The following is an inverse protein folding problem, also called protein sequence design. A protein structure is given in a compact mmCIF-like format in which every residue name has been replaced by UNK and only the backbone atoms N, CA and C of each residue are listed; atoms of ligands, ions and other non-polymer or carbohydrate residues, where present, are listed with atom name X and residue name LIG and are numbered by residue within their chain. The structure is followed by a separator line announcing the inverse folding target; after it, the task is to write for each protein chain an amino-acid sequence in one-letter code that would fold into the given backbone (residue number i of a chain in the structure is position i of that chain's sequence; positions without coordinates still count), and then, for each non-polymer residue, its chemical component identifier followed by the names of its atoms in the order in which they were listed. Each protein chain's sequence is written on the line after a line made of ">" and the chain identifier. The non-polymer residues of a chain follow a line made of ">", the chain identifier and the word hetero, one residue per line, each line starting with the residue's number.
data_IF_084335831093
#
_entry.id   IF_084335831093
#
_cell.length_a   1.000
_cell.length_b   1.000
_cell.length_c   1.000
_cell.angle_alpha   90.00
_cell.angle_beta   90.00
_cell.angle_gamma   90.00
#
_symmetry.space_group_name_H-M   'P 1'
#
loop_
_entity.id
_entity.type
_entity.pdbx_description
1 polymer ?
#
# COMPACT_ATOMS: atom_id res chain seq x y z
N UNK A 1 -28.42 15.21 10.59
CA UNK A 1 -29.09 16.24 11.14
C UNK A 1 -28.61 16.77 12.57
N UNK A 2 -27.99 15.48 13.28
CA UNK A 2 -27.31 15.53 14.69
C UNK A 2 -26.18 16.65 14.40
N UNK A 3 -25.29 16.42 13.36
CA UNK A 3 -24.05 17.50 13.52
C UNK A 3 -24.00 18.88 13.74
N UNK A 4 -25.23 19.30 13.25
CA UNK A 4 -25.33 20.85 13.58
C UNK A 4 -25.61 20.61 14.83
N UNK A 5 -26.21 19.79 15.63
CA UNK A 5 -26.98 20.72 17.37
C UNK A 5 -25.39 19.92 17.84
N UNK A 6 -24.69 19.20 17.74
CA UNK A 6 -23.57 18.31 18.42
C UNK A 6 -22.42 19.78 18.27
N UNK A 7 -22.26 20.51 17.14
CA UNK A 7 -21.30 21.65 17.09
C UNK A 7 -22.07 22.39 17.74
N UNK A 8 -23.47 22.81 18.00
CA UNK A 8 -23.88 24.24 18.88
C UNK A 8 -23.44 23.65 20.35
N UNK A 9 -23.41 21.95 20.88
CA UNK A 9 -23.47 21.96 21.72
C UNK A 9 -21.74 22.03 22.40
N UNK A 10 -20.74 21.71 21.64
CA UNK A 10 -19.57 21.91 21.51
C UNK A 10 -19.24 23.30 21.36
N UNK A 11 -19.61 23.96 20.38
CA UNK A 11 -18.95 25.58 20.25
C UNK A 11 -19.65 26.67 21.08
N UNK A 12 -21.02 26.58 21.11
CA UNK A 12 -21.97 27.48 21.41
C UNK A 12 -21.83 28.36 19.68
N UNK A 13 -22.06 28.02 18.98
CA UNK A 13 -21.87 29.03 17.43
C UNK A 13 -23.04 27.88 16.65
N UNK A 14 -23.51 28.22 15.64
CA UNK A 14 -24.16 28.00 14.70
C UNK A 14 -23.37 28.05 13.75
N UNK A 15 -23.29 26.76 12.62
CA UNK A 15 -22.29 26.35 11.66
C UNK A 15 -23.51 26.23 10.21
N UNK A 16 -24.77 26.32 10.16
CA UNK A 16 -25.74 26.00 9.56
C UNK A 16 -25.45 26.69 7.76
N UNK A 17 -24.63 27.92 8.40
CA UNK A 17 -24.24 29.03 7.05
C UNK A 17 -22.95 28.71 5.83
N UNK A 18 -22.10 28.13 7.12
CA UNK A 18 -20.97 27.72 7.53
C UNK A 18 -19.95 26.39 6.49
N UNK A 19 -21.40 26.19 5.50
CA UNK A 19 -20.42 24.70 5.46
C UNK A 19 -19.07 24.73 4.51
N UNK A 20 -17.75 23.99 4.27
CA UNK A 20 -17.12 23.80 3.73
C UNK A 20 -16.34 24.83 3.89
N UNK A 21 -16.13 25.28 5.12
CA UNK A 21 -14.82 26.38 5.68
C UNK A 21 -14.52 26.01 6.97
N UNK A 22 -13.26 26.57 7.22
CA UNK A 22 -12.69 26.66 8.32
C UNK A 22 -12.88 27.50 9.22
N UNK A 23 -12.85 26.81 10.21
CA UNK A 23 -13.07 28.56 11.69
C UNK A 23 -12.53 27.49 12.38
N UNK A 24 -11.72 28.50 13.02
CA UNK A 24 -11.26 28.24 14.85
C UNK A 24 -12.29 29.04 15.68
N UNK A 25 -12.55 27.83 16.81
CA UNK A 25 -13.60 28.07 17.86
C UNK A 25 -12.87 27.41 19.00
N UNK A 26 -13.51 27.95 20.07
CA UNK A 26 -13.39 27.15 21.31
C UNK A 26 -14.67 26.12 21.87
N UNK A 27 -14.02 24.85 21.54
CA UNK A 27 -14.86 24.30 22.53
C UNK A 27 -15.21 23.71 24.04
N UNK A 28 -16.26 23.51 24.04
CA UNK A 28 -17.09 23.66 25.51
C UNK A 28 -17.16 21.91 25.70
N UNK A 29 -16.98 22.07 27.21
CA UNK A 29 -17.21 20.55 27.88
C UNK A 29 -19.18 20.71 28.31
N UNK A 30 -19.58 20.19 28.58
CA UNK A 30 -21.34 19.92 29.22
C UNK A 30 -21.32 21.02 30.62
N UNK A 31 -20.40 20.94 31.11
CA UNK A 31 -20.11 21.99 32.08
C UNK A 31 -19.71 23.28 32.04
N UNK A 32 -19.41 23.73 30.99
CA UNK A 32 -19.30 25.27 30.26
C UNK A 32 -18.26 25.27 30.54
N UNK A 33 -16.84 24.66 30.88
CA UNK A 33 -15.26 24.50 30.95
C UNK A 33 -15.35 24.16 29.42
N UNK A 34 -13.90 25.18 29.24
CA UNK A 34 -13.00 25.22 27.90
C UNK A 34 -12.13 23.83 27.93
N UNK A 35 -12.61 23.28 27.20
CA UNK A 35 -11.94 21.98 26.25
C UNK A 35 -10.58 21.88 25.61
N UNK A 36 -10.74 23.13 24.29
CA UNK A 36 -10.02 22.87 23.37
C UNK A 36 -10.27 24.02 22.70
N UNK A 37 -9.01 24.64 21.93
CA UNK A 37 -9.01 26.07 20.60
C UNK A 37 -9.07 25.21 19.64
N UNK A 38 -9.97 25.27 18.44
CA UNK A 38 -8.89 23.83 17.23
C UNK A 38 -9.73 24.66 16.42
N UNK A 39 -9.28 24.46 14.77
CA UNK A 39 -9.90 24.09 14.00
C UNK A 39 -11.81 23.31 13.40
N UNK A 40 -12.25 23.85 12.86
CA UNK A 40 -13.47 23.16 12.83
C UNK A 40 -14.01 22.93 11.02
N UNK A 41 -14.28 22.21 10.65
CA UNK A 41 -15.13 22.34 8.93
C UNK A 41 -16.14 21.71 9.21
N UNK A 42 -17.36 22.24 8.63
CA UNK A 42 -18.88 21.22 8.66
C UNK A 42 -18.56 21.45 7.24
N UNK A 43 -19.37 19.47 6.79
CA UNK A 43 -19.41 19.80 5.50
C UNK A 43 -21.10 19.16 5.48
N UNK A 44 -21.70 19.85 4.53
CA UNK A 44 -23.17 19.48 4.17
C UNK A 44 -23.38 18.38 3.01
N UNK A 45 -24.34 17.84 3.77
CA UNK A 45 -24.82 17.22 2.80
C UNK A 45 -25.19 17.24 1.01
N UNK A 46 -25.04 17.17 0.03
CA UNK A 46 -24.64 15.52 -0.48
C UNK A 46 -23.08 16.15 -0.17
N UNK A 47 -22.11 17.23 -0.22
CA UNK A 47 -20.56 17.40 -0.03
C UNK A 47 -20.24 17.29 0.52
N UNK A 48 -20.30 15.80 1.25
CA UNK A 48 -19.10 15.61 2.16
C UNK A 48 -18.56 13.95 1.66
N UNK A 49 -17.32 13.70 2.35
CA UNK A 49 -17.25 11.88 1.66
C UNK A 49 -18.31 10.74 2.17
N UNK A 50 -19.09 11.10 2.81
CA UNK A 50 -19.93 10.23 3.15
C UNK A 50 -21.07 10.08 2.17
N UNK A 51 -21.47 11.17 1.79
CA UNK A 51 -22.63 11.73 1.27
C UNK A 51 -23.91 12.80 2.71
N UNK A 52 -23.56 12.58 3.68
CA UNK A 52 -24.21 12.95 4.60
C UNK A 52 -23.72 13.99 5.70
N UNK A 53 -24.74 14.49 6.62
CA UNK A 53 -23.70 15.71 6.93
C UNK A 53 -22.22 15.50 7.65
N UNK A 54 -21.38 15.78 7.70
CA UNK A 54 -20.06 15.40 8.45
C UNK A 54 -19.61 16.72 9.50
N UNK A 55 -18.58 16.41 10.08
CA UNK A 55 -17.26 17.35 10.60
C UNK A 55 -16.17 17.00 11.18
N UNK A 56 -15.55 17.79 10.45
CA UNK A 56 -13.91 17.24 11.01
C UNK A 56 -13.68 18.42 12.20
N UNK A 57 -13.39 17.93 13.08
CA UNK A 57 -12.68 18.55 14.78
C UNK A 57 -10.92 18.34 14.39
N UNK A 58 -10.39 19.23 14.80
CA UNK A 58 -8.79 19.20 14.60
C UNK A 58 -8.09 19.41 15.88
N UNK A 59 -8.41 18.68 16.95
CA UNK A 59 -8.09 18.86 18.41
C UNK A 59 -6.59 18.82 18.24
N UNK A 60 -5.59 19.55 19.56
CA UNK A 60 -4.46 19.80 19.74
C UNK A 60 -3.75 18.18 19.82
N UNK A 61 -2.40 17.52 19.46
CA UNK A 61 -2.37 16.49 19.58
C UNK A 61 -2.08 15.79 20.98
N UNK A 62 -2.80 15.91 22.31
CA UNK A 62 -2.70 15.59 23.03
C UNK A 62 -4.06 14.41 23.43
N UNK A 63 -3.50 12.55 23.63
CA UNK A 63 -4.06 12.12 24.16
C UNK A 63 -4.97 12.14 25.10
N UNK A 64 -5.23 13.42 25.85
CA UNK A 64 -5.54 13.41 26.99
C UNK A 64 -7.00 14.23 26.64
N UNK A 65 -6.56 14.83 25.70
CA UNK A 65 -7.46 16.22 24.84
C UNK A 65 -8.31 15.68 23.75
N UNK A 66 -8.13 14.42 23.42
CA UNK A 66 -9.26 13.08 22.97
C UNK A 66 -9.67 12.39 23.30
N UNK A 67 -9.16 12.12 24.47
CA UNK A 67 -10.33 11.45 25.51
C UNK A 67 -11.48 12.19 26.51
N UNK A 68 -10.78 13.55 26.47
CA UNK A 68 -11.99 14.24 27.18
C UNK A 68 -12.91 14.84 26.10
N UNK A 69 -12.53 14.69 24.88
CA UNK A 69 -13.29 15.58 23.90
C UNK A 69 -14.69 14.26 23.57
N UNK A 70 -14.00 12.55 23.82
CA UNK A 70 -14.89 11.69 23.48
C UNK A 70 -15.92 11.68 24.90
N UNK A 71 -15.45 11.97 26.11
CA UNK A 71 -16.36 12.01 27.28
C UNK A 71 -17.11 13.26 27.36
N UNK A 72 -16.72 14.27 26.67
CA UNK A 72 -17.59 14.99 26.05
C UNK A 72 -18.65 14.98 25.57
N UNK A 73 -18.59 14.19 24.41
CA UNK A 73 -19.89 13.51 23.53
C UNK A 73 -20.34 13.00 23.97
N UNK A 74 -20.11 11.72 24.91
CA UNK A 74 -20.76 10.77 25.71
C UNK A 74 -22.01 11.69 26.67
N UNK A 75 -21.57 12.60 27.48
CA UNK A 75 -22.25 13.40 28.32
C UNK A 75 -23.13 14.52 27.60
N UNK A 76 -23.34 14.71 26.30
CA UNK A 76 -24.35 15.56 26.08
C UNK A 76 -25.76 14.40 25.98
N UNK A 77 -25.37 13.02 26.06
CA UNK A 77 -26.31 11.90 25.40
C UNK A 77 -26.94 12.25 24.57
N UNK A 78 -26.65 12.51 23.06
CA UNK A 78 -27.13 12.23 22.05
C UNK A 78 -27.71 11.23 21.74
N UNK A 79 -29.13 10.60 21.11
CA UNK A 79 -29.52 9.52 20.87
C UNK A 79 -28.56 8.78 19.25
N UNK A 80 -28.37 7.89 19.73
CA UNK A 80 -27.70 7.17 18.72
C UNK A 80 -26.44 7.46 18.05
N UNK A 81 -25.81 8.36 19.06
CA UNK A 81 -24.14 8.45 18.96
C UNK A 81 -23.35 7.95 19.58
N UNK A 82 -22.51 7.35 18.87
CA UNK A 82 -21.53 5.67 19.30
C UNK A 82 -20.14 6.26 18.53
N UNK A 83 -19.12 5.79 18.88
CA UNK A 83 -17.72 5.26 18.02
C UNK A 83 -18.22 4.39 16.49
N UNK A 84 -17.87 4.80 15.45
CA UNK A 84 -17.78 4.67 14.09
C UNK A 84 -17.23 3.22 14.25
N UNK A 85 -17.53 1.95 13.91
CA UNK A 85 -16.80 0.62 13.06
C UNK A 85 -16.00 0.87 12.11
N UNK A 86 -15.12 -0.32 11.85
CA UNK A 86 -14.05 -0.36 11.33
C UNK A 86 -14.81 -0.16 9.60
N UNK A 87 -13.76 1.07 8.78
CA UNK A 87 -14.78 0.95 7.24
C UNK A 87 -16.22 1.66 7.44
N UNK A 88 -16.60 2.56 8.55
CA UNK A 88 -17.78 2.81 8.32
C UNK A 88 -17.92 4.22 7.10
N UNK A 89 -17.14 5.37 7.49
CA UNK A 89 -16.77 6.51 6.66
C UNK A 89 -16.97 5.68 5.44
N UNK A 90 -16.65 4.54 4.72
CA UNK A 90 -16.06 4.27 3.44
C UNK A 90 -17.52 3.48 3.05
N UNK A 91 -18.14 2.49 3.80
CA UNK A 91 -19.21 1.76 3.96
C UNK A 91 -20.42 3.00 3.28
N UNK A 92 -20.39 3.68 4.12
CA UNK A 92 -21.70 5.21 4.11
C UNK A 92 -21.37 5.51 2.75
N UNK A 93 -20.16 6.09 2.24
CA UNK A 93 -19.66 6.88 0.86
C UNK A 93 -20.37 5.46 -0.08
N UNK A 94 -20.06 4.27 -0.25
CA UNK A 94 -20.56 3.52 -1.08
C UNK A 94 -22.50 3.68 -1.04
N UNK A 95 -23.09 3.40 0.13
CA UNK A 95 -24.13 3.15 0.45
C UNK A 95 -24.62 4.45 -0.02
N UNK A 96 -24.07 5.52 -0.28
CA UNK A 96 -24.70 7.19 -0.59
C UNK A 96 -24.40 7.22 -2.15
N UNK A 97 -23.72 6.02 -3.09
CA UNK A 97 -22.97 6.32 -4.14
C UNK A 97 -21.71 7.64 -3.85
N UNK A 98 -21.36 7.90 -3.29
CA UNK A 98 -20.39 8.40 -3.65
C UNK A 98 -18.86 7.83 -3.91
N UNK A 99 -18.41 7.17 -3.49
CA UNK A 99 -17.38 6.15 -4.22
C UNK A 99 -18.65 4.50 -4.76
N UNK A 100 -17.93 4.00 -5.51
CA UNK A 100 -18.07 2.55 -5.79
C UNK A 100 -17.27 1.62 -4.63
N UNK A 101 -17.60 0.39 -4.91
CA UNK A 101 -16.58 -0.57 -3.79
C UNK A 101 -15.50 -0.80 -3.56
N UNK A 102 -15.11 -0.53 -5.68
CA UNK A 102 -13.17 -0.61 -5.78
C UNK A 102 -12.84 0.34 -5.60
N UNK A 103 -13.60 2.09 -5.51
CA UNK A 103 -12.49 3.34 -4.58
C UNK A 103 -13.00 2.73 -2.89
N UNK A 104 -13.53 2.28 -2.82
CA UNK A 104 -13.60 2.38 -1.14
C UNK A 104 -12.22 1.39 -0.47
N UNK A 105 -12.22 0.18 -1.56
CA UNK A 105 -11.10 -0.38 -1.80
C UNK A 105 -9.78 -0.44 -1.87
N UNK A 106 -10.16 0.62 -2.75
CA UNK A 106 -8.72 1.35 -3.30
C UNK A 106 -8.12 2.28 -2.21
N UNK A 107 -9.25 2.98 -1.50
CA UNK A 107 -9.01 3.73 -0.09
C UNK A 107 -7.79 3.21 1.15
N UNK A 108 -8.64 2.09 0.86
CA UNK A 108 -8.14 0.92 2.10
C UNK A 108 -6.38 0.83 1.75
N UNK A 109 -6.03 0.25 0.86
CA UNK A 109 -4.93 -0.48 0.22
C UNK A 109 -3.95 0.94 -0.53
N UNK A 110 -4.67 2.14 -0.73
CA UNK A 110 -3.37 3.48 -0.63
C UNK A 110 -3.14 3.50 0.50
N UNK A 111 -3.70 3.03 2.08
CA UNK A 111 -3.08 3.50 3.73
C UNK A 111 -2.12 2.29 3.38
N UNK A 112 -2.56 1.09 3.38
CA UNK A 112 -1.65 -0.16 3.62
C UNK A 112 -0.50 -0.50 3.16
N UNK A 113 -0.44 0.13 1.69
CA UNK A 113 0.00 -0.65 0.92
C UNK A 113 1.91 -0.35 1.01
N UNK A 114 2.76 -0.87 0.64
CA UNK A 114 3.99 -0.36 1.16
C UNK A 114 4.83 -1.16 -0.63
N UNK A 115 3.92 -0.98 -1.98
CA UNK A 115 4.45 -0.82 -3.02
C UNK A 115 3.87 0.75 -4.06
N UNK A 116 4.47 1.01 -4.67
CA UNK A 116 4.45 2.14 -5.90
C UNK A 116 4.09 1.67 -6.59
N UNK A 117 3.97 1.01 -7.20
CA UNK A 117 3.16 0.29 -8.26
C UNK A 117 1.13 -0.18 -7.85
N UNK A 118 1.59 -0.84 -6.47
CA UNK A 118 0.50 -0.65 -5.87
C UNK A 118 -0.40 0.88 -6.10
N UNK A 119 0.36 1.34 -5.01
CA UNK A 119 -0.29 3.06 -5.29
C UNK A 119 -0.64 3.36 -6.51
N UNK A 120 -0.04 3.45 -7.09
CA UNK A 120 -0.24 4.72 -8.35
C UNK A 120 -1.51 3.60 -9.54
N UNK A 121 -1.81 2.13 -8.99
CA UNK A 121 -2.96 1.57 -9.66
C UNK A 121 -4.07 2.15 -8.75
N UNK A 122 -3.99 1.76 -7.37
CA UNK A 122 -5.06 2.62 -6.75
C UNK A 122 -5.72 3.79 -6.47
N UNK A 123 -4.22 5.05 -6.86
CA UNK A 123 -4.73 6.09 -7.09
C UNK A 123 -5.94 5.92 -8.57
N UNK A 124 -5.31 5.18 -9.48
CA UNK A 124 -5.97 5.56 -10.45
C UNK A 124 -7.20 5.40 -10.76
N UNK A 125 -7.95 3.87 -9.67
CA UNK A 125 -9.11 3.46 -9.44
C UNK A 125 -9.75 4.33 -8.50
N UNK A 126 -9.33 5.16 -7.25
CA UNK A 126 -9.80 6.32 -6.76
C UNK A 126 -10.54 7.51 -7.54
N UNK A 127 -9.19 7.92 -8.51
CA UNK A 127 -10.24 8.94 -9.47
C UNK A 127 -10.71 8.74 -10.37
N UNK A 128 -10.33 7.68 -11.42
CA UNK A 128 -10.90 7.08 -12.34
C UNK A 128 -12.46 6.17 -12.09
N UNK A 129 -12.54 5.73 -11.27
CA UNK A 129 -13.81 5.18 -10.39
C UNK A 129 -13.06 3.26 -11.52
N UNK A 130 -14.17 3.06 -11.22
CA UNK A 130 -14.03 1.26 -11.78
C UNK A 130 -13.49 0.92 -13.47
N UNK A 131 -13.66 2.29 -14.16
CA UNK A 131 -13.26 2.35 -15.23
C UNK A 131 -11.80 1.64 -15.62
N UNK A 132 -11.07 2.42 -14.74
CA UNK A 132 -9.56 1.98 -14.56
C UNK A 132 -9.08 0.73 -14.30
N UNK A 133 -10.25 -0.24 -14.13
CA UNK A 133 -10.22 -1.76 -13.21
C UNK A 133 -9.94 -2.32 -15.00
N UNK A 134 -8.67 -3.03 -14.92
CA UNK A 134 -8.37 -4.02 -16.00
C UNK A 134 -9.37 -4.97 -16.34
N UNK A 135 -10.79 -5.62 -15.40
CA UNK A 135 -11.32 -6.28 -14.70
C UNK A 135 -12.62 -5.85 -15.72
N UNK A 136 -12.74 -4.56 -16.19
CA UNK A 136 -13.91 -4.09 -17.37
C UNK A 136 -13.94 -4.82 -18.22
N UNK A 137 -12.45 -4.52 -18.83
CA UNK A 137 -12.56 -4.88 -20.35
C UNK A 137 -13.25 -6.49 -20.35
N UNK A 138 -12.52 -7.17 -19.88
CA UNK A 138 -12.77 -8.34 -19.47
C UNK A 138 -14.34 -9.20 -18.97
N UNK A 139 -14.52 -8.09 -18.45
CA UNK A 139 -16.32 -8.15 -18.42
C UNK A 139 -16.94 -8.16 -19.14
N UNK A 140 -16.75 -7.00 -19.98
CA UNK A 140 -17.35 -6.59 -21.46
C UNK A 140 -17.36 -7.62 -22.36
N UNK A 141 -16.11 -8.33 -22.64
CA UNK A 141 -16.00 -9.28 -23.42
C UNK A 141 -16.83 -10.76 -23.01
N UNK A 142 -16.94 -10.91 -21.85
CA UNK A 142 -17.48 -12.00 -21.58
C UNK A 142 -19.06 -11.76 -22.04
N UNK A 143 -19.88 -10.68 -21.77
CA UNK A 143 -20.86 -9.92 -21.34
C UNK A 143 -21.04 -10.22 -23.23
N UNK A 144 -20.81 -9.83 -24.00
CA UNK A 144 -20.90 -10.22 -25.46
C UNK A 144 -20.78 -11.59 -25.88
N UNK A 145 -19.72 -12.27 -25.19
CA UNK A 145 -19.83 -13.98 -25.89
C UNK A 145 -21.10 -14.49 -25.11
N UNK A 146 -21.61 -13.95 -23.32
CA UNK A 146 -22.75 -14.59 -23.41
C UNK A 146 -24.03 -14.41 -23.99
N UNK A 147 -24.39 -12.97 -24.40
CA UNK A 147 -25.05 -12.79 -25.51
C UNK A 147 -25.14 -13.55 -26.51
N UNK A 148 -24.07 -13.74 -26.96
CA UNK A 148 -24.26 -14.41 -28.68
C UNK A 148 -24.22 -15.83 -28.04
N UNK A 149 -23.87 -16.43 -27.43
CA UNK A 149 -24.58 -17.50 -27.12
C UNK A 149 -26.45 -18.02 -26.63
N UNK A 150 -26.73 -17.21 -25.64
CA UNK A 150 -28.35 -16.25 -25.52
C UNK A 150 -29.01 -16.99 -26.77
N UNK A 151 -28.64 -15.43 -27.92
CA UNK A 151 -28.90 -15.60 -29.13
C UNK A 151 -29.24 -16.81 -29.88
N UNK A 152 -28.50 -17.72 -29.59
CA UNK A 152 -28.23 -19.10 -30.33
C UNK A 152 -29.10 -19.85 -29.92
N UNK A 153 -29.24 -19.54 -28.50
CA UNK A 153 -30.51 -20.69 -27.97
C UNK A 153 -31.91 -20.09 -28.46
N UNK A 154 -31.73 -18.98 -28.60
CA UNK A 154 -33.03 -18.16 -28.71
C UNK A 154 -33.77 -18.49 -30.25
N UNK A 155 -32.62 -18.71 -30.69
CA UNK A 155 -32.90 -18.65 -32.37
C UNK A 155 -32.20 -19.67 -32.84
N UNK A 156 -33.19 -21.12 -32.64
CA UNK A 156 -32.89 -22.18 -33.16
C UNK A 156 -32.88 -22.84 -34.78
N UNK A 157 -33.78 -21.78 -35.19
CA UNK A 157 -33.90 -21.92 -36.67
C UNK A 157 -33.01 -21.81 -37.67
N UNK A 158 -32.01 -20.83 -37.42
CA UNK A 158 -31.00 -19.62 -38.20
C UNK A 158 -30.22 -20.73 -38.65
N UNK A 159 -30.08 -20.81 -39.74
CA UNK A 159 -28.77 -22.37 -40.12
C UNK A 159 -27.53 -21.72 -40.33
N UNK A 160 -26.73 -20.32 -39.11
CA UNK A 160 -25.59 -20.18 -39.32
C UNK A 160 -25.12 -20.44 -38.11
N UNK A 161 -26.15 -21.17 -37.01
CA UNK A 161 -25.05 -21.37 -35.96
C UNK A 161 -23.89 -21.91 -35.70
N UNK A 162 -22.74 -21.58 -35.10
CA UNK A 162 -21.44 -22.68 -35.31
C UNK A 162 -20.96 -22.16 -33.98
N UNK A 163 -21.57 -23.47 -33.21
CA UNK A 163 -20.86 -23.62 -32.16
C UNK A 163 -19.43 -23.94 -31.95
N UNK A 164 -18.42 -24.22 -33.10
CA UNK A 164 -17.28 -24.30 -33.35
C UNK A 164 -17.00 -22.75 -33.06
N UNK A 165 -17.49 -21.93 -33.87
CA UNK A 165 -16.88 -20.37 -33.62
C UNK A 165 -17.20 -20.06 -32.30
N UNK A 166 -18.11 -20.05 -31.68
CA UNK A 166 -18.45 -19.64 -30.29
C UNK A 166 -17.05 -20.00 -29.35
N UNK A 167 -17.00 -21.41 -29.60
CA UNK A 167 -16.05 -22.50 -28.49
C UNK A 167 -14.73 -21.83 -28.70
N UNK A 168 -14.36 -21.76 -29.79
CA UNK A 168 -13.11 -20.74 -30.53
C UNK A 168 -12.99 -19.33 -28.90
N UNK A 169 -13.93 -18.59 -29.82
CA UNK A 169 -14.09 -16.94 -29.23
C UNK A 169 -13.88 -17.36 -27.80
N UNK A 170 -14.91 -18.22 -26.73
CA UNK A 170 -14.66 -18.85 -25.50
C UNK A 170 -13.27 -19.03 -24.95
N UNK A 171 -12.19 -19.92 -25.75
CA UNK A 171 -11.03 -20.43 -25.19
C UNK A 171 -10.47 -19.38 -25.66
N UNK A 172 -10.47 -18.81 -26.75
CA UNK A 172 -9.54 -17.39 -26.82
C UNK A 172 -9.31 -16.10 -25.72
N UNK A 173 -10.98 -15.98 -25.44
CA UNK A 173 -11.13 -15.36 -23.90
C UNK A 173 -10.47 -15.57 -22.84
N UNK A 174 -10.33 -17.32 -22.52
CA UNK A 174 -9.44 -18.05 -21.46
C UNK A 174 -8.02 -17.76 -21.58
N UNK A 175 -7.75 -18.07 -22.71
CA UNK A 175 -6.22 -17.92 -22.85
C UNK A 175 -5.86 -16.43 -22.53
N UNK A 176 -6.73 -15.46 -23.15
CA UNK A 176 -6.23 -14.12 -22.81
C UNK A 176 -6.00 -14.14 -20.84
N UNK A 177 -7.29 -14.32 -20.44
CA UNK A 177 -7.32 -14.35 -18.80
C UNK A 177 -5.84 -15.13 -18.66
N UNK A 178 -5.59 -16.17 -18.93
CA UNK A 178 -4.09 -16.66 -18.57
C UNK A 178 -3.01 -15.89 -18.84
N UNK A 179 -2.89 -15.21 -19.96
CA UNK A 179 -1.79 -14.75 -20.41
C UNK A 179 -1.68 -13.21 -19.82
N UNK A 180 -2.67 -13.07 -19.13
CA UNK A 180 -2.91 -11.45 -18.38
C UNK A 180 -2.51 -11.61 -16.92
N UNK A 181 -2.73 -13.06 -16.67
CA UNK A 181 -2.67 -13.56 -15.07
C UNK A 181 -0.82 -13.61 -15.03
N UNK A 182 -0.43 -14.47 -15.95
CA UNK A 182 0.86 -14.74 -16.01
C UNK A 182 1.96 -13.56 -16.57
N UNK A 183 1.41 -12.65 -16.91
CA UNK A 183 2.39 -11.20 -17.12
C UNK A 183 2.66 -10.31 -15.69
N UNK A 184 0.89 -10.71 -14.92
CA UNK A 184 1.09 -9.89 -13.92
C UNK A 184 1.79 -10.38 -13.06
N UNK A 185 1.93 -11.58 -12.66
CA UNK A 185 2.86 -12.75 -11.59
C UNK A 185 3.92 -12.13 -11.99
N UNK A 186 4.66 -12.36 -13.39
CA UNK A 186 5.84 -11.74 -13.75
C UNK A 186 6.67 -10.30 -13.10
N UNK A 187 5.30 -9.56 -13.67
CA UNK A 187 5.68 -7.92 -13.20
C UNK A 187 5.82 -7.61 -11.62
N UNK A 188 4.98 -8.44 -10.98
CA UNK A 188 5.07 -8.32 -9.36
C UNK A 188 6.53 -9.28 -8.89
N UNK A 189 6.45 -9.81 -9.23
CA UNK A 189 7.98 -10.96 -9.05
C UNK A 189 9.28 -10.01 -9.27
N UNK A 190 9.31 -8.94 -9.82
CA UNK A 190 10.40 -8.09 -10.08
C UNK A 190 10.28 -6.82 -8.75
N UNK A 191 11.36 -7.45 -8.23
CA UNK A 191 11.45 -6.61 -6.80
C UNK A 191 10.69 -5.08 -7.28
N UNK A 192 10.30 -4.63 -5.91
CA UNK A 192 10.14 -2.81 -6.07
C UNK A 192 10.95 -2.40 -5.13
N UNK A 193 11.37 -3.25 -4.23
CA UNK A 193 12.38 -2.70 -2.88
C UNK A 193 14.31 -3.41 -3.24
N UNK A 194 15.05 -2.42 -3.09
CA UNK A 194 16.35 -2.38 -3.87
C UNK A 194 16.79 -2.29 -2.39
N UNK A 195 17.25 -3.58 -1.89
CA UNK A 195 17.95 -3.69 -0.41
C UNK A 195 19.16 -3.32 -0.48
N UNK A 196 19.94 -2.96 0.73
CA UNK A 196 21.03 -2.69 0.59
C UNK A 196 21.75 -2.82 2.38
N UNK A 197 22.90 -3.35 2.37
CA UNK A 197 23.17 -3.45 3.58
C UNK A 197 24.83 -3.00 3.48
N UNK A 198 24.48 -2.51 5.07
CA UNK A 198 26.15 -1.71 5.27
C UNK A 198 27.17 -2.81 5.83
N UNK A 199 28.41 -2.99 5.55
CA UNK A 199 29.24 -3.79 6.45
C UNK A 199 30.51 -3.20 6.45
N UNK A 200 30.99 -3.65 7.45
CA UNK A 200 33.03 -3.39 7.67
C UNK A 200 33.05 -3.18 9.37
N UNK A 201 34.33 -2.99 9.26
CA UNK A 201 34.94 -2.92 10.95
C UNK A 201 34.24 -2.50 12.05
N UNK A 202 34.16 -2.78 12.94
CA UNK A 202 33.73 -2.38 14.07
C UNK A 202 33.95 -1.10 14.32
N UNK A 203 33.05 -0.25 14.64
CA UNK A 203 33.35 1.35 15.01
C UNK A 203 33.59 2.03 13.96
N UNK A 204 33.46 1.71 12.84
CA UNK A 204 33.93 2.33 11.52
C UNK A 204 32.52 3.54 11.18
N UNK A 205 31.65 3.22 11.85
CA UNK A 205 30.33 4.12 11.59
C UNK A 205 28.86 3.73 10.92
N UNK A 206 28.65 2.80 10.97
CA UNK A 206 27.88 1.86 10.24
C UNK A 206 26.09 2.38 10.76
N UNK A 207 25.93 1.96 12.07
CA UNK A 207 24.61 2.76 12.71
C UNK A 207 24.76 4.17 12.80
N UNK A 208 25.73 4.83 13.00
CA UNK A 208 25.58 6.36 12.47
C UNK A 208 25.12 6.59 11.06
N UNK A 209 26.00 6.15 10.26
CA UNK A 209 25.40 6.24 8.97
C UNK A 209 23.86 5.54 8.49
N UNK A 210 23.28 4.48 9.03
CA UNK A 210 22.30 3.85 9.12
C UNK A 210 21.37 5.09 10.02
N UNK A 211 21.43 5.31 10.62
CA UNK A 211 20.57 6.40 11.64
C UNK A 211 20.31 7.59 10.87
N UNK A 212 21.20 8.02 10.00
CA UNK A 212 21.20 9.28 9.34
C UNK A 212 20.37 9.25 8.12
N UNK A 213 20.62 7.85 7.23
CA UNK A 213 20.08 7.72 6.47
C UNK A 213 18.60 7.23 6.45
N UNK A 214 18.03 6.80 8.01
CA UNK A 214 17.03 6.72 8.11
C UNK A 214 15.70 7.44 8.59
N UNK A 215 16.66 9.07 9.18
CA UNK A 215 16.47 10.16 9.95
C UNK A 215 14.53 9.76 10.42
N UNK A 216 14.31 9.71 10.99
CA UNK A 216 13.10 9.19 11.74
C UNK A 216 11.74 10.06 11.80
N UNK A 217 12.09 11.13 11.21
CA UNK A 217 11.31 12.53 11.39
C UNK A 217 10.62 11.87 9.87
N UNK A 218 11.05 11.62 8.59
CA UNK A 218 10.90 11.13 7.23
C UNK A 218 11.16 9.50 7.02
N UNK A 219 11.10 8.92 7.81
CA UNK A 219 11.06 7.40 7.42
C UNK A 219 9.71 6.88 7.71
N UNK A 220 9.14 6.28 6.73
CA UNK A 220 7.68 5.30 6.86
C UNK A 220 8.25 4.48 7.75
N UNK A 221 7.89 4.54 9.22
CA UNK A 221 7.82 3.21 9.97
C UNK A 221 6.77 2.42 9.51
N UNK A 222 6.94 1.37 8.59
CA UNK A 222 5.77 0.32 8.78
C UNK A 222 6.24 -0.59 9.31
N UNK A 223 5.73 -1.06 10.99
CA UNK A 223 6.08 -1.91 12.20
C UNK A 223 5.17 -2.89 11.49
N UNK A 224 6.04 -3.63 10.51
CA UNK A 224 6.09 -4.53 9.95
C UNK A 224 5.83 -5.91 10.97
N UNK A 225 4.70 -6.78 11.59
CA UNK A 225 4.80 -7.73 12.62
C UNK A 225 5.19 -8.66 11.82
N UNK A 226 6.64 -9.08 12.03
CA UNK A 226 7.23 -10.72 11.35
C UNK A 226 8.60 -10.44 10.83
N UNK A 227 9.55 -9.06 10.79
CA UNK A 227 10.75 -9.27 11.17
C UNK A 227 11.24 -9.09 12.09
N UNK A 228 11.94 -10.29 12.50
CA UNK A 228 12.51 -10.97 13.40
C UNK A 228 13.64 -10.37 13.86
N UNK A 229 13.92 -9.99 15.24
CA UNK A 229 14.19 -9.59 16.01
C UNK A 229 15.71 -9.33 16.06
N UNK A 230 16.69 -9.40 15.27
CA UNK A 230 18.11 -9.83 15.26
C UNK A 230 18.69 -9.12 14.14
N UNK A 231 18.23 -8.48 12.87
CA UNK A 231 18.99 -7.64 12.30
C UNK A 231 18.21 -6.09 12.08
N UNK A 232 18.80 -4.80 12.57
CA UNK A 232 17.97 -3.59 12.20
C UNK A 232 17.76 -3.51 10.76
N UNK A 233 16.86 -3.85 10.09
CA UNK A 233 16.00 -2.94 8.67
C UNK A 233 14.97 -2.11 9.08
N UNK A 234 15.48 -0.94 8.36
CA UNK A 234 14.30 -0.05 7.85
C UNK A 234 14.12 0.00 6.86
N UNK A 235 12.68 0.64 6.15
CA UNK A 235 12.45 1.20 4.52
C UNK A 235 12.60 2.62 4.77
N UNK A 236 13.18 3.10 3.40
CA UNK A 236 13.25 4.60 3.17
C UNK A 236 12.69 4.52 1.67
N UNK A 237 12.55 6.24 1.45
CA UNK A 237 11.74 6.45 0.12
C UNK A 237 13.42 7.53 -0.08
N UNK A 238 13.24 7.20 -1.57
CA UNK A 238 14.31 8.35 -1.81
C UNK A 238 14.71 8.39 -3.62
N UNK A 239 14.39 9.92 -3.80
CA UNK A 239 14.07 9.86 -5.12
C UNK A 239 12.83 9.13 -5.78
N UNK A 240 11.04 9.40 -5.24
CA UNK A 240 10.24 8.27 -5.55
C UNK A 240 10.65 7.03 -5.61
N UNK A 241 11.97 6.39 -4.80
CA UNK A 241 11.58 4.85 -5.04
C UNK A 241 12.30 4.23 -3.82
N UNK A 242 11.99 3.07 -2.97
CA UNK A 242 11.82 2.58 -2.18
C UNK A 242 12.83 1.73 -2.01
N UNK A 243 13.41 1.87 -0.42
CA UNK A 243 14.61 0.83 -0.41
C UNK A 243 14.97 0.64 0.84
N UNK A 244 15.18 -0.50 1.69
CA UNK A 244 15.49 -1.29 2.53
C UNK A 244 16.60 -1.78 2.52
N UNK A 245 17.42 -1.08 3.94
CA UNK A 245 18.86 -0.89 4.81
C UNK A 245 19.00 -1.81 5.54
N UNK A 246 19.78 -2.55 5.81
CA UNK A 246 20.09 -3.24 7.05
C UNK A 246 21.66 -3.09 7.61
N UNK A 247 21.65 -2.97 8.66
CA UNK A 247 22.90 -2.57 9.83
C UNK A 247 23.21 -4.07 10.64
N UNK A 248 24.16 -4.42 10.33
CA UNK A 248 24.82 -5.34 10.66
C UNK A 248 25.53 -5.58 12.09
N UNK A 249 25.22 -4.56 12.45
CA UNK A 249 26.01 -3.76 14.08
C UNK A 249 24.96 -3.77 14.89
N UNK A 250 23.33 -3.92 14.73
CA UNK A 250 22.35 -3.51 15.79
C UNK A 250 22.12 -4.51 16.76
N UNK A 251 22.77 -4.16 17.93
CA UNK A 251 22.38 -4.21 19.67
C UNK A 251 23.53 -3.50 20.32
N UNK A 252 23.81 -2.49 20.24
CA UNK A 252 24.39 -2.10 21.74
C UNK A 252 24.16 -2.31 22.97
N UNK A 253 24.21 -3.80 23.39
CA UNK A 253 24.37 -4.21 24.84
C UNK A 253 25.16 -5.44 24.98
N UNK A 254 25.99 -5.22 25.84
CA UNK A 254 26.79 -6.73 25.96
C UNK A 254 27.96 -7.64 24.97
N UNK A 255 29.21 -7.64 25.14
CA UNK A 255 30.19 -8.00 24.12
C UNK A 255 29.95 -9.60 24.21
N UNK A 256 30.50 -10.04 22.96
CA UNK A 256 30.95 -11.33 22.58
C UNK A 256 30.62 -12.30 21.80
N UNK A 257 29.09 -12.86 22.42
CA UNK A 257 28.37 -13.96 21.50
C UNK A 257 26.66 -13.26 20.68
N UNK A 258 26.57 -12.00 21.30
CA UNK A 258 25.05 -11.90 20.59
C UNK A 258 25.68 -11.00 19.23
N UNK A 259 27.14 -10.28 18.65
CA UNK A 259 27.98 -10.15 17.84
C UNK A 259 28.25 -11.15 16.43
N UNK A 260 28.34 -12.18 17.09
CA UNK A 260 28.45 -13.56 16.31
C UNK A 260 27.10 -13.61 15.96
N UNK A 261 26.07 -13.91 16.52
CA UNK A 261 24.88 -14.16 15.89
C UNK A 261 24.19 -13.19 14.99
N UNK A 262 24.13 -12.16 15.17
CA UNK A 262 23.90 -10.87 13.97
C UNK A 262 24.29 -11.10 13.12
N UNK A 263 25.95 -11.13 12.79
CA UNK A 263 27.10 -11.86 11.70
C UNK A 263 26.66 -12.67 11.09
N UNK A 264 26.51 -13.83 11.46
CA UNK A 264 25.83 -15.22 10.87
C UNK A 264 24.28 -14.68 10.42
N UNK A 265 23.65 -13.89 10.71
CA UNK A 265 22.43 -13.99 10.28
C UNK A 265 22.32 -12.61 9.25
N UNK A 266 23.06 -12.07 9.04
CA UNK A 266 23.66 -11.29 8.14
C UNK A 266 24.30 -11.52 7.10
N UNK A 267 24.98 -12.53 6.99
CA UNK A 267 25.46 -13.77 6.36
C UNK A 267 24.40 -14.45 5.81
N UNK A 268 23.61 -14.97 6.21
CA UNK A 268 22.69 -16.14 5.53
C UNK A 268 21.47 -14.88 4.64
N UNK A 269 21.71 -13.52 4.96
CA UNK A 269 20.56 -12.48 4.19
C UNK A 269 21.76 -12.24 2.86
N UNK A 270 22.89 -12.21 2.95
CA UNK A 270 23.94 -11.55 2.29
C UNK A 270 23.27 -11.92 0.55
N UNK A 271 23.01 -13.52 0.31
CA UNK A 271 22.40 -13.72 -1.42
C UNK A 271 21.08 -12.95 -1.40
N UNK A 272 20.50 -11.93 -0.37
CA UNK A 272 18.93 -11.49 -0.77
C UNK A 272 19.37 -10.09 -1.24
N UNK A 273 20.58 -9.28 -0.55
CA UNK A 273 21.37 -8.41 -0.74
C UNK A 273 21.55 -7.79 -2.33
N UNK A 274 20.67 -6.46 -3.09
CA UNK A 274 20.96 -5.91 -4.27
C UNK A 274 22.28 -5.35 -3.71
N UNK A 275 22.46 -4.72 -3.38
CA UNK A 275 24.13 -3.96 -2.92
C UNK A 275 24.75 -3.68 -1.48
N UNK A 276 25.83 -3.68 -1.39
CA UNK A 276 26.67 -3.51 -0.19
C UNK A 276 27.51 -1.82 -0.12
N UNK A 277 27.29 -1.22 0.96
CA UNK A 277 28.28 -0.01 1.33
C UNK A 277 28.81 -0.87 2.15
N UNK A 278 30.53 -0.47 1.54
CA UNK A 278 31.23 -1.65 2.79
C UNK A 278 32.54 -0.05 3.38
N UNK A 279 32.05 -0.33 4.37
CA UNK A 279 32.32 1.55 5.14
C UNK A 279 33.71 0.49 5.79
N UNK A 280 34.59 1.72 5.93
CA UNK A 280 36.00 1.60 5.92
C UNK A 280 36.55 3.26 6.37
N UNK A 281 37.59 3.25 7.53
CA UNK A 281 37.86 4.48 7.84
C UNK A 281 39.50 4.50 8.08
N UNK A 282 40.53 5.48 8.11
CA UNK A 282 41.53 5.34 8.59
C UNK A 282 42.77 4.24 8.78
N UNK A 283 41.80 3.06 9.77
CA UNK A 283 42.44 2.59 10.30
C UNK A 283 41.74 0.68 9.68
N UNK A 284 41.39 0.70 9.18
CA UNK A 284 40.83 -0.02 8.28
C UNK A 284 41.46 -1.03 7.40
N UNK A 285 42.21 -1.81 7.66
CA UNK A 285 43.29 -2.76 6.35
C UNK A 285 42.59 -2.97 5.34
N UNK A 286 43.16 -2.58 3.77
CA UNK A 286 42.95 -3.80 3.08
C UNK A 286 42.54 -5.29 3.27
N UNK A 287 43.10 -5.85 4.29
CA UNK A 287 42.98 -7.32 4.23
C UNK A 287 41.79 -7.59 5.22
N UNK A 288 41.46 -6.61 6.23
CA UNK A 288 39.82 -6.55 6.71
C UNK A 288 38.57 -6.57 5.56
N UNK A 289 38.90 -5.32 5.16
CA UNK A 289 37.62 -5.25 4.11
C UNK A 289 37.72 -6.23 2.56
N UNK A 290 39.27 -7.10 2.42
CA UNK A 290 38.94 -8.02 1.26
C UNK A 290 38.22 -9.68 2.33
N UNK A 291 38.51 -9.41 3.60
CA UNK A 291 38.00 -10.69 4.23
C UNK A 291 36.63 -10.57 4.57
N UNK A 292 35.84 -9.33 5.10
CA UNK A 292 34.56 -9.17 4.70
C UNK A 292 33.71 -9.04 3.26
N UNK A 293 34.20 -8.69 2.29
CA UNK A 293 33.58 -8.95 1.08
C UNK A 293 33.46 -10.90 0.81
N UNK A 294 34.79 -11.48 1.31
CA UNK A 294 34.78 -12.72 1.07
C UNK A 294 33.38 -13.80 1.56
N UNK A 295 33.32 -13.55 3.12
CA UNK A 295 32.72 -13.15 4.04
C UNK A 295 31.12 -13.47 4.04
N UNK A 296 31.33 -12.28 3.10
CA UNK A 296 29.76 -12.30 2.54
C UNK A 296 29.35 -12.35 1.21
N UNK A 297 30.13 -12.78 0.66
CA UNK A 297 29.91 -13.17 -1.14
C UNK A 297 30.03 -12.05 -2.25
N UNK A 298 30.29 -10.99 -1.50
CA UNK A 298 30.62 -9.67 -2.41
C UNK A 298 31.40 -10.16 -3.89
N UNK A 299 30.94 -9.81 -4.88
CA UNK A 299 31.32 -9.67 -5.92
C UNK A 299 31.42 -8.40 -6.75
N UNK A 300 30.68 -7.57 -7.72
CA UNK A 300 30.40 -6.66 -7.83
C UNK A 300 29.86 -5.82 -7.79
N UNK A 301 28.92 -6.13 -7.01
CA UNK A 301 27.76 -5.40 -6.27
C UNK A 301 27.80 -4.42 -5.03
N UNK A 302 29.07 -3.86 -4.54
CA UNK A 302 28.99 -3.00 -3.97
C UNK A 302 30.10 -1.50 -3.86
N UNK A 303 29.38 -0.69 -3.39
CA UNK A 303 30.35 0.64 -3.57
C UNK A 303 31.16 1.00 -2.05
N UNK A 304 32.11 0.71 -2.27
CA UNK A 304 33.40 1.57 -0.80
C UNK A 304 32.72 2.63 -0.37
N UNK A 305 32.79 2.83 0.72
CA UNK A 305 32.53 3.91 1.84
C UNK A 305 33.70 4.88 3.14
N UNK A 306 33.94 5.85 2.72
CA UNK A 306 35.18 6.42 3.72
C UNK A 306 34.33 7.10 4.72
N UNK A 307 33.99 6.45 5.68
CA UNK A 307 33.63 7.65 7.06
C UNK A 307 34.85 8.18 7.49
N UNK A 308 34.49 9.36 8.50
CA UNK A 308 34.94 10.19 9.18
C UNK A 308 35.84 11.01 7.98
N UNK A 309 35.29 11.54 7.04
CA UNK A 309 36.03 12.37 6.65
C UNK A 309 36.62 13.83 6.54
N UNK A 310 36.02 14.19 7.50
CA UNK A 310 35.96 15.45 8.23
C UNK A 310 37.30 15.09 9.42
N UNK A 311 37.15 14.43 9.81
CA UNK A 311 38.37 13.77 10.37
C UNK A 311 39.96 13.58 9.82
N UNK A 312 39.66 13.04 8.65
CA UNK A 312 40.81 12.31 7.83
C UNK A 312 40.91 12.80 6.52
N UNK A 313 42.47 13.01 6.11
CA UNK A 313 42.02 13.04 4.48
C UNK A 313 42.31 12.39 3.76
N UNK A 314 41.27 11.69 2.74
CA UNK A 314 41.79 10.55 2.37
C UNK A 314 42.27 10.74 1.06
N UNK A 315 43.12 10.48 0.13
CA UNK A 315 43.56 10.13 -0.77
C UNK A 315 43.25 9.19 -2.41
N UNK A 316 41.91 8.64 -1.93
CA UNK A 316 41.31 8.11 -2.97
C UNK A 316 39.92 8.16 -3.55
N UNK A 317 39.71 7.58 -4.60
CA UNK A 317 38.21 8.02 -5.18
C UNK A 317 37.10 7.40 -4.87
N UNK A 318 37.34 6.86 -3.58
CA UNK A 318 35.86 6.24 -2.88
C UNK A 318 35.31 7.33 -2.69
N UNK A 319 33.78 6.83 -2.12
CA UNK A 319 32.70 7.54 -1.69
C UNK A 319 33.17 8.23 -0.21
N UNK A 320 33.22 9.71 0.25
CA UNK A 320 33.90 10.41 1.34
C UNK A 320 32.22 10.23 1.83
N UNK A 321 32.33 10.25 3.23
CA UNK A 321 31.12 10.87 3.83
C UNK A 321 31.54 10.98 5.27
N UNK A 322 31.47 12.48 5.73
CA UNK A 322 30.99 12.51 7.24
C UNK A 322 30.23 13.05 8.01
N UNK A 323 30.12 13.25 9.15
CA UNK A 323 28.87 13.53 10.19
C UNK A 323 28.00 14.48 9.95
N UNK A 324 28.79 15.49 8.76
CA UNK A 324 28.19 17.08 8.70
C UNK A 324 27.25 17.31 7.53
N UNK A 325 27.21 16.08 6.65
CA UNK A 325 26.49 16.17 5.41
C UNK A 325 25.06 15.64 6.07
N UNK A 326 23.83 16.64 5.54
CA UNK A 326 22.44 16.00 5.46
C UNK A 326 22.27 14.91 5.52
N UNK A 327 21.12 14.20 5.21
CA UNK A 327 20.39 12.96 4.65
C UNK A 327 20.42 12.57 3.09
N UNK A 328 20.19 13.50 2.61
CA UNK A 328 19.64 13.86 0.98
C UNK A 328 21.23 14.32 0.48
N UNK A 329 22.55 14.87 1.45
CA UNK A 329 23.77 14.96 0.91
C UNK A 329 24.33 13.76 0.79
N UNK A 330 23.97 13.03 1.73
CA UNK A 330 24.45 11.29 2.05
C UNK A 330 23.77 10.62 1.05
N UNK A 331 22.82 10.50 1.08
CA UNK A 331 21.81 9.63 -0.42
C UNK A 331 22.44 9.97 -1.59
N UNK A 332 23.10 11.46 -2.15
CA UNK A 332 22.74 12.15 -3.61
C UNK A 332 24.52 11.45 -3.72
N UNK A 333 25.67 11.36 -2.62
CA UNK A 333 26.90 10.72 -2.78
C UNK A 333 26.92 9.38 -2.37
N UNK A 334 26.17 8.74 -2.32
CA UNK A 334 26.15 7.22 -2.17
C UNK A 334 25.33 6.28 -3.64
N UNK A 335 25.29 7.51 -4.40
CA UNK A 335 24.47 7.13 -6.10
C UNK A 335 23.10 6.37 -5.29
N UNK A 336 22.32 6.84 -4.61
CA UNK A 336 21.61 5.62 -4.44
C UNK A 336 20.52 5.38 -5.28
N UNK A 337 20.10 6.34 -6.32
CA UNK A 337 18.67 6.41 -7.15
C UNK A 337 19.64 5.79 -8.57
N UNK A 338 20.86 5.42 -8.70
CA UNK A 338 21.78 4.70 -9.83
C UNK A 338 21.55 3.40 -9.40
N UNK A 339 21.88 2.70 -8.01
CA UNK A 339 21.64 2.10 -7.61
C UNK A 339 20.42 1.18 -7.46
N UNK A 340 19.35 1.74 -7.35
CA UNK A 340 17.88 1.40 -7.80
C UNK A 340 17.82 1.44 -9.34
N UNK A 341 18.09 1.79 -10.00
CA UNK A 341 18.35 1.92 -11.39
C UNK A 341 19.06 0.53 -12.11
N UNK A 342 19.83 0.51 -11.43
CA UNK A 342 20.43 -1.01 -11.55
C UNK A 342 20.02 -1.93 -11.40
N UNK A 343 19.29 -2.82 -10.28
CA UNK A 343 18.80 -3.84 -9.76
C UNK A 343 17.20 -4.02 -9.59
N UNK A 344 17.02 -2.63 -9.76
CA UNK A 344 15.09 -2.32 -10.33
C UNK A 344 14.83 -1.71 -11.48
N UNK A 345 14.10 -3.50 -12.39
CA UNK A 345 14.00 -2.75 -13.79
C UNK A 345 13.33 -1.93 -14.25
N UNK A 346 13.75 -0.49 -14.59
CA UNK A 346 13.26 0.89 -14.84
C UNK A 346 12.14 0.88 -15.83
N UNK A 347 11.76 -0.44 -16.66
CA UNK A 347 10.45 -0.50 -16.65
C UNK A 347 9.62 -1.03 -15.38
N UNK A 348 8.61 -0.49 -14.36
CA UNK A 348 7.88 -0.62 -13.65
C UNK A 348 6.68 -0.51 -14.61
N UNK A 349 6.05 -1.72 -15.38
CA UNK A 349 5.30 -2.26 -16.49
C UNK A 349 4.01 -2.16 -15.68
N UNK A 350 3.04 -0.85 -15.93
CA UNK A 350 2.03 -0.26 -15.66
C UNK A 350 1.28 -1.85 -15.06
N UNK A 351 0.97 -1.91 -13.15
CA UNK A 351 0.02 -3.07 -13.18
C UNK A 351 -1.40 -2.48 -13.11
N UNK A 352 -2.35 -2.91 -13.73
CA UNK A 352 -3.77 -3.06 -14.65
C UNK A 352 -4.33 -3.32 -13.57
N UNK A 353 -3.83 -4.72 -12.56
CA UNK A 353 -4.50 -5.49 -11.68
C UNK A 353 -4.02 -5.48 -10.33
N UNK A 354 -4.94 -5.04 -9.27
CA UNK A 354 -4.14 -5.68 -7.90
C UNK A 354 -4.31 -6.83 -7.58
N UNK A 355 -3.83 -7.33 -5.75
CA UNK A 355 -3.98 -8.66 -5.75
C UNK A 355 -5.30 -9.17 -5.34
N UNK A 356 -6.69 -9.02 -5.26
CA UNK A 356 -7.87 -9.41 -5.03
C UNK A 356 -8.12 -9.18 -6.60
N UNK A 357 -8.17 -8.27 -7.62
CA UNK A 357 -7.99 -8.99 -8.86
C UNK A 357 -7.47 -9.86 -9.74
N UNK A 358 -6.34 -10.50 -8.76
CA UNK A 358 -5.64 -11.60 -9.85
C UNK A 358 -6.24 -12.78 -9.10
N UNK A 359 -6.42 -12.59 -7.83
CA UNK A 359 -7.16 -13.93 -6.97
C UNK A 359 -8.32 -14.18 -7.80
N UNK A 360 -9.38 -13.32 -7.90
CA UNK A 360 -10.65 -12.91 -9.11
C UNK A 360 -10.17 -13.52 -10.04
N UNK A 361 -9.50 -13.41 -11.06
CA UNK A 361 -9.04 -14.20 -12.29
C UNK A 361 -8.47 -15.39 -12.12
N UNK A 362 -7.67 -15.94 -10.84
CA UNK A 362 -7.28 -17.30 -10.68
C UNK A 362 -9.05 -18.07 -10.44
N UNK A 363 -9.94 -17.32 -9.41
CA UNK A 363 -10.87 -17.72 -10.09
C UNK A 363 -11.80 -18.18 -10.98
N UNK A 364 -11.44 -17.48 -11.92
CA UNK A 364 -12.42 -16.92 -13.20
C UNK A 364 -11.67 -18.28 -13.81
N UNK A 365 -10.47 -18.36 -13.90
CA UNK A 365 -9.81 -19.24 -14.57
C UNK A 365 -10.18 -21.09 -14.21
N UNK A 366 -10.66 -21.44 -13.06
CA UNK A 366 -11.30 -22.45 -12.92
C UNK A 366 -12.64 -22.90 -13.83
N UNK A 367 -13.38 -22.15 -14.05
CA UNK A 367 -14.47 -22.67 -15.06
C UNK A 367 -13.82 -23.08 -16.60
N UNK A 368 -12.52 -22.66 -16.94
CA UNK A 368 -11.93 -22.95 -18.37
C UNK A 368 -12.16 -24.37 -18.76
N UNK A 369 -12.08 -25.78 -17.84
CA UNK A 369 -12.02 -27.15 -18.02
C UNK A 369 -13.54 -27.50 -18.30
N UNK A 370 -14.36 -26.64 -17.37
CA UNK A 370 -15.63 -27.43 -17.37
C UNK A 370 -16.25 -26.70 -18.53
N UNK A 371 -16.32 -25.54 -19.16
CA UNK A 371 -16.82 -24.58 -19.66
C UNK A 371 -16.13 -24.96 -21.51
N UNK A 372 -14.73 -25.91 -21.86
CA UNK A 372 -14.33 -26.09 -22.55
C UNK A 372 -14.57 -27.75 -22.94
N UNK A 373 -14.82 -28.72 -22.37
CA UNK A 373 -15.05 -29.84 -22.36
C UNK A 373 -16.94 -29.88 -22.10
N UNK A 374 -17.49 -29.24 -22.14
CA UNK A 374 -18.99 -29.27 -22.31
C UNK A 374 -19.64 -29.10 -23.73
N UNK A 375 -20.49 -29.74 -23.93
CA UNK A 375 -21.05 -29.69 -25.25
C UNK A 375 -22.48 -29.83 -25.46
N UNK A 376 -22.88 -29.22 -24.43
CA UNK A 376 -24.76 -28.61 -23.97
C UNK A 376 -24.52 -27.22 -24.05
N UNK A 377 -24.98 -26.73 -25.03
CA UNK A 377 -24.68 -25.03 -24.84
C UNK A 377 -25.86 -24.35 -23.64
N UNK A 378 -26.65 -24.84 -23.30
CA UNK A 378 -27.56 -24.72 -21.66
C UNK A 378 -26.32 -24.35 -20.88
N UNK A 379 -25.69 -25.67 -20.59
CA UNK A 379 -24.66 -25.88 -19.34
C UNK A 379 -23.71 -24.59 -19.62
N UNK A 380 -23.20 -24.57 -20.99
CA UNK A 380 -22.48 -23.20 -20.90
C UNK A 380 -22.67 -22.19 -21.09
N UNK A 381 -23.79 -21.37 -21.11
CA UNK A 381 -24.50 -20.69 -20.87
C UNK A 381 -24.81 -20.36 -19.33
N UNK A 382 -25.03 -21.70 -18.89
CA UNK A 382 -24.92 -21.77 -17.09
C UNK A 382 -23.73 -21.06 -16.39
N UNK A 383 -22.60 -21.68 -17.03
CA UNK A 383 -21.43 -21.48 -16.70
C UNK A 383 -20.81 -20.26 -16.77
N UNK A 384 -21.16 -19.32 -18.08
CA UNK A 384 -20.89 -18.05 -18.36
C UNK A 384 -21.67 -17.26 -17.79
N UNK A 385 -23.26 -17.35 -16.53
CA UNK A 385 -24.05 -16.50 -16.00
C UNK A 385 -23.24 -16.16 -14.75
N UNK A 386 -22.74 -17.94 -14.15
CA UNK A 386 -21.98 -17.68 -13.05
C UNK A 386 -20.76 -16.82 -13.07
N UNK A 387 -19.71 -16.88 -14.10
CA UNK A 387 -18.70 -15.52 -14.37
C UNK A 387 -19.11 -14.61 -13.97
N UNK A 388 -20.55 -13.81 -14.82
CA UNK A 388 -21.10 -12.57 -14.65
C UNK A 388 -21.49 -12.11 -13.44
N UNK A 389 -22.18 -13.27 -12.47
CA UNK A 389 -22.38 -13.11 -11.49
C UNK A 389 -21.23 -12.82 -10.44
N UNK A 390 -20.00 -13.35 -10.77
CA UNK A 390 -18.80 -13.14 -9.96
C UNK A 390 -18.41 -11.50 -10.35
N UNK A 391 -18.16 -11.67 -11.91
CA UNK A 391 -17.89 -10.17 -11.78
C UNK A 391 -19.18 -9.00 -11.26
N UNK A 392 -20.16 -9.57 -11.36
CA UNK A 392 -21.23 -8.55 -10.36
C UNK A 392 -20.69 -8.32 -9.12
N UNK A 393 -20.38 -9.47 -8.39
CA UNK A 393 -19.84 -9.42 -7.09
C UNK A 393 -18.74 -8.91 -7.12
N UNK A 394 -17.81 -8.49 -7.79
CA UNK A 394 -16.50 -7.93 -7.37
C UNK A 394 -16.26 -6.94 -7.41
N UNK A 395 -17.36 -6.07 -8.23
CA UNK A 395 -17.57 -4.67 -9.23
C UNK A 395 -18.65 -3.86 -7.83
N UNK A 396 -19.40 -5.07 -6.79
CA UNK A 396 -20.17 -4.61 -6.15
C UNK A 396 -21.77 -4.06 -6.96
N UNK A 397 -22.06 -4.71 -7.37
CA UNK A 397 -23.83 -4.18 -8.35
C UNK A 397 -24.47 -5.47 -7.26
N UNK A 398 -24.11 -6.09 -6.37
CA UNK A 398 -25.36 -7.00 -6.16
C UNK A 398 -25.18 -6.59 -4.43
N UNK A 399 -26.40 -5.78 -4.43
CA UNK A 399 -26.97 -5.05 -2.75
C UNK A 399 -26.85 -6.36 -1.69
N UNK A 400 -25.77 -6.69 -1.35
CA UNK A 400 -25.77 -7.98 -0.47
C UNK A 400 -24.98 -7.28 1.37
N UNK A 401 -25.89 -6.84 2.09
CA UNK A 401 -25.45 -6.51 3.51
C UNK A 401 -24.13 -6.74 3.71
N UNK A 402 -24.16 -8.26 4.18
CA UNK A 402 -23.19 -9.23 4.56
C UNK A 402 -21.56 -9.44 3.83
N UNK A 403 -22.26 -8.58 2.27
CA UNK A 403 -21.03 -8.32 1.40
C UNK A 403 -19.61 -7.30 2.09
N UNK A 404 -20.84 -6.18 2.21
CA UNK A 404 -20.98 -5.17 2.68
C UNK A 404 -19.64 -5.05 4.00
N UNK A 405 -19.96 -5.67 5.30
CA UNK A 405 -19.99 -6.18 6.35
C UNK A 405 -18.04 -6.88 6.26
N UNK A 406 -18.36 -7.81 5.54
CA UNK A 406 -17.38 -8.28 5.16
C UNK A 406 -15.76 -7.55 4.35
N UNK A 407 -16.27 -7.21 3.93
CA UNK A 407 -15.03 -6.17 3.34
C UNK A 407 -14.89 -4.60 4.10
N UNK A 408 -15.78 -4.37 5.01
CA UNK A 408 -15.41 -3.26 5.63
C UNK A 408 -14.84 -3.89 7.33
N UNK A 409 -15.20 -4.53 7.56
CA UNK A 409 -14.36 -5.04 8.99
C UNK A 409 -12.67 -5.02 9.11
N UNK A 410 -12.52 -5.35 7.89
CA UNK A 410 -10.60 -4.97 7.26
C UNK A 410 -10.22 -3.96 7.47
N UNK A 411 -11.13 -2.40 7.79
CA UNK A 411 -10.95 -1.05 7.28
C UNK A 411 -10.28 -0.47 8.44
N UNK A 412 -9.42 0.48 8.37
CA UNK A 412 -9.18 1.11 9.45
C UNK A 412 -10.47 2.02 10.56
N UNK A 413 -10.69 2.42 11.89
CA UNK A 413 -11.70 2.83 12.19
C UNK A 413 -11.51 4.45 11.87
N UNK A 414 -12.93 5.33 11.87
CA UNK A 414 -12.46 6.27 10.89
C UNK A 414 -12.40 6.59 9.19
N UNK A 415 -12.38 5.36 8.99
CA UNK A 415 -12.64 5.78 7.30
C UNK A 415 -13.46 4.94 6.63
#
# INVERSE_FOLDING_TARGET
>A
DDVLEILRKLTQKNFSKDHSKVRIVKLYKKDGSLLDECSVVYFKSPKSFTGEDVCEIFLHGSPLIASQFEQTLNDFKIPGLRLAKNGEFSYRSVLNSKNSLKQAKAINQIISNDSFSSLEYNKKLLFEGDQASGLVFLRDEIVDLFSEITASIDFVDDEEFNFKKIMKKVKLYFDKCHNILQKTKNIRKQKNICKIMLIGPVNVGKSTLFNKIIDKERAIVTNIKGTTRDVLSNQFVFDGKMFEIFDTAGHREKQGKIEKFGYKKAQQLSSEIDHFFVLSDKYSSKKQISALKRDFGIKNNYTLVETKSDQYQYQSKNVKINHNLERDGVLSKLKISLIHKKYISSKVKKIDFNDEEIDFLENILQYKHDILNESDILIIAQIMRNILDDFSYEFGYINNEDVYDRVFSNFCIGK
#
